data_IF_189750272882
#
_entry.id   IF_189750272882
#
_cell.length_a   1.000
_cell.length_b   1.000
_cell.length_c   1.000
_cell.angle_alpha   90.00
_cell.angle_beta   90.00
_cell.angle_gamma   90.00
#
_symmetry.space_group_name_H-M   'P 1'
#
loop_
_entity.id
_entity.type
_entity.pdbx_description
1 polymer ?
#
# COMPACT_ATOMS: atom_id res chain seq x y z
N UNK A 1 8.76 1.39 15.45
CA UNK A 1 8.68 2.13 14.65
C UNK A 1 7.52 2.23 13.04
N UNK A 2 6.28 2.94 12.68
CA UNK A 2 5.88 2.76 11.53
C UNK A 2 5.98 2.89 10.48
N UNK A 3 5.81 1.86 9.84
CA UNK A 3 5.99 1.83 8.20
C UNK A 3 4.65 2.22 7.38
N UNK A 4 4.53 2.81 6.20
CA UNK A 4 3.19 3.27 5.49
C UNK A 4 3.18 3.09 4.19
N UNK A 5 2.87 2.02 3.68
CA UNK A 5 2.29 1.15 2.26
C UNK A 5 1.71 2.23 1.65
N UNK A 6 1.59 2.57 0.80
CA UNK A 6 0.84 3.57 -0.04
C UNK A 6 0.20 3.29 -1.73
N UNK A 7 -0.85 2.70 -1.83
CA UNK A 7 -0.70 1.83 -3.05
C UNK A 7 -1.99 2.24 -4.22
N UNK A 8 -2.13 2.55 -5.18
CA UNK A 8 -3.47 2.34 -6.17
C UNK A 8 -3.57 1.24 -7.12
N UNK A 9 -4.43 0.69 -7.10
CA UNK A 9 -4.75 -0.51 -7.68
C UNK A 9 -6.02 -0.54 -8.39
N UNK A 10 -6.25 -1.23 -9.65
CA UNK A 10 -7.18 -1.57 -10.53
C UNK A 10 -7.15 -3.29 -11.06
N UNK A 11 -7.72 -4.01 -11.06
CA UNK A 11 -7.81 -5.48 -11.34
C UNK A 11 -6.14 -6.30 -10.89
N UNK A 12 -5.65 -6.29 -9.63
CA UNK A 12 -4.38 -6.44 -9.28
C UNK A 12 -4.99 -7.81 -8.40
N UNK A 13 -5.73 -8.51 -8.46
CA UNK A 13 -6.45 -9.47 -7.75
C UNK A 13 -5.28 -10.81 -7.53
N UNK A 14 -4.86 -10.88 -8.53
CA UNK A 14 -3.96 -12.50 -8.51
C UNK A 14 -2.59 -11.80 -7.35
N UNK A 15 -2.34 -10.77 -7.37
CA UNK A 15 -0.85 -10.80 -6.98
C UNK A 15 -1.50 -9.67 -5.56
N UNK A 16 -2.14 -9.26 -5.00
CA UNK A 16 -2.16 -8.74 -3.97
C UNK A 16 -2.04 -9.45 -2.75
N UNK A 17 -1.72 -10.61 -2.44
CA UNK A 17 -1.81 -11.52 -1.33
C UNK A 17 -0.45 -11.84 -1.01
N UNK A 18 -0.02 -11.90 -2.42
CA UNK A 18 1.90 -12.41 -2.16
C UNK A 18 2.63 -10.48 -1.78
N UNK A 19 2.04 -9.80 -2.25
CA UNK A 19 2.34 -8.58 -2.43
C UNK A 19 2.47 -7.68 -1.19
N UNK A 20 1.10 -8.20 -0.09
CA UNK A 20 1.10 -7.99 1.24
C UNK A 20 1.93 -8.50 1.87
N UNK A 21 1.96 -9.91 1.97
CA UNK A 21 2.64 -10.33 2.62
C UNK A 21 4.29 -10.53 2.56
N UNK A 22 4.89 -10.22 1.15
CA UNK A 22 6.51 -9.39 1.17
C UNK A 22 6.62 -8.27 1.52
N UNK A 23 5.73 -7.32 1.74
CA UNK A 23 6.28 -6.28 2.28
C UNK A 23 5.79 -6.13 3.67
N UNK A 24 5.07 -6.92 4.32
CA UNK A 24 5.48 -7.29 5.55
C UNK A 24 6.56 -8.05 6.22
N UNK A 25 6.75 -8.58 5.64
CA UNK A 25 8.11 -9.43 5.39
C UNK A 25 9.03 -8.31 5.27
N UNK A 26 9.09 -7.40 4.77
CA UNK A 26 10.32 -6.27 4.67
C UNK A 26 9.79 -5.52 5.89
N UNK A 27 8.96 -5.40 6.57
CA UNK A 27 8.83 -4.54 7.90
C UNK A 27 7.34 -3.24 7.44
N UNK A 28 6.57 -3.62 6.52
CA UNK A 28 5.51 -2.41 6.82
C UNK A 28 4.80 -2.82 7.48
N UNK A 29 4.34 -1.99 8.34
CA UNK A 29 2.91 -1.93 9.66
C UNK A 29 2.04 -1.75 9.37
N UNK A 30 1.65 -0.89 8.08
CA UNK A 30 0.39 -0.04 7.36
C UNK A 30 0.22 -0.05 6.08
N UNK A 31 -0.96 -0.38 5.87
CA UNK A 31 -1.13 -0.51 4.37
C UNK A 31 -2.66 0.71 4.37
N UNK A 32 -2.07 1.88 2.98
CA UNK A 32 -3.54 2.49 2.79
C UNK A 32 -3.37 2.35 1.14
N UNK A 33 -4.48 1.69 0.96
CA UNK A 33 -4.73 1.18 -0.42
C UNK A 33 -5.90 1.96 -1.22
N UNK A 34 -5.58 2.74 -2.46
CA UNK A 34 -7.03 3.21 -2.96
C UNK A 34 -7.05 2.19 -4.38
N UNK A 35 -8.38 2.02 -4.41
CA UNK A 35 -9.15 1.48 -5.74
C UNK A 35 -9.63 2.09 -6.40
N UNK A 36 -9.77 1.94 -7.83
CA UNK A 36 -10.75 2.55 -9.00
C UNK A 36 -11.18 1.63 -9.98
N UNK A 37 -12.10 1.23 -10.45
CA UNK A 37 -12.86 0.76 -11.87
C UNK A 37 -12.48 -0.35 -11.64
N UNK A 38 -12.75 -1.64 -10.46
CA UNK A 38 -12.32 -2.49 -10.61
C UNK A 38 -13.20 -4.09 -11.08
N UNK A 39 -13.38 -4.52 -11.96
CA UNK A 39 -13.76 -5.76 -12.50
C UNK A 39 -13.67 -7.47 -12.33
N UNK A 40 -12.51 -7.65 -11.46
CA UNK A 40 -11.95 -8.96 -11.29
C UNK A 40 -12.10 -8.88 -10.00
N UNK A 41 -12.78 -8.01 -9.26
CA UNK A 41 -12.72 -8.28 -7.79
C UNK A 41 -11.57 -8.36 -6.99
N UNK A 42 -10.95 -7.21 -7.28
CA UNK A 42 -9.76 -6.52 -6.36
C UNK A 42 -10.41 -5.98 -5.39
N UNK A 43 -11.55 -5.22 -5.69
CA UNK A 43 -12.20 -4.08 -4.18
C UNK A 43 -12.75 -5.22 -3.25
N UNK A 44 -13.17 -6.15 -3.79
CA UNK A 44 -14.21 -7.21 -2.65
C UNK A 44 -12.90 -7.97 -1.90
N UNK A 45 -12.02 -8.36 -2.32
CA UNK A 45 -10.38 -8.75 -1.70
C UNK A 45 -10.09 -7.79 -0.51
N UNK A 46 -10.13 -6.18 -1.22
CA UNK A 46 -9.48 -5.01 -0.48
C UNK A 46 -10.57 -4.95 0.87
N UNK A 47 -11.67 -4.88 0.75
CA UNK A 47 -13.09 -4.63 1.52
C UNK A 47 -12.71 -5.89 2.41
N UNK A 48 -12.87 -7.00 2.37
CA UNK A 48 -12.51 -8.11 3.17
C UNK A 48 -11.30 -8.40 3.94
N UNK A 49 -10.15 -8.01 3.30
CA UNK A 49 -8.89 -7.50 4.31
C UNK A 49 -9.04 -6.24 5.40
N UNK A 50 -9.64 -5.79 4.62
CA UNK A 50 -10.04 -4.15 5.34
C UNK A 50 -10.36 -3.98 7.06
N UNK A 51 -11.95 -5.26 6.56
CA UNK A 51 -12.62 -5.80 7.80
C UNK A 51 -11.69 -6.49 8.42
N UNK A 52 -10.98 -7.39 8.00
CA UNK A 52 -9.94 -8.07 8.85
C UNK A 52 -8.96 -7.44 9.58
N UNK A 53 -9.12 -6.19 9.14
CA UNK A 53 -7.70 -5.15 10.05
C UNK A 53 -6.57 -5.72 9.51
N UNK A 54 -6.22 -5.83 8.03
CA UNK A 54 -4.93 -6.26 7.42
C UNK A 54 -3.95 -4.72 6.72
N UNK A 55 -5.78 -3.79 6.24
CA UNK A 55 -5.06 -2.51 5.74
C UNK A 55 -6.46 -1.80 5.67
N UNK A 56 -5.99 -0.85 5.60
CA UNK A 56 -7.25 0.67 4.76
C UNK A 56 -7.40 0.50 3.42
N UNK A 57 -8.58 0.48 3.17
CA UNK A 57 -9.32 0.33 1.57
C UNK A 57 -9.84 1.38 1.83
N UNK A 58 -9.37 2.14 0.69
CA UNK A 58 -10.38 3.71 0.05
C UNK A 58 -10.63 3.36 -1.12
N UNK A 59 -12.09 2.92 -1.49
CA UNK A 59 -12.24 3.26 -2.98
C UNK A 59 -12.57 4.47 -3.60
N UNK A 60 -12.35 4.79 -4.76
CA UNK A 60 -12.08 6.22 -5.58
C UNK A 60 -13.40 6.22 -6.78
N UNK A 61 -13.86 7.54 -6.65
CA UNK A 61 -14.37 7.75 -7.85
C UNK A 61 -13.41 8.32 -8.80
N UNK A 62 -12.50 8.24 -9.61
CA UNK A 62 -11.32 9.34 -10.39
C UNK A 62 -12.24 10.02 -11.65
N UNK A 63 -12.15 11.36 -11.26
CA UNK A 63 -12.83 12.26 -12.21
C UNK A 63 -12.25 12.12 -14.09
N UNK A 64 -13.06 12.29 -14.69
CA UNK A 64 -12.38 12.28 -16.34
C UNK A 64 -11.60 13.33 -16.49
N UNK A 65 -10.15 12.80 -16.98
CA UNK A 65 -8.83 13.50 -17.18
C UNK A 65 -7.93 14.00 -16.50
N UNK A 66 -8.18 12.92 -14.65
CA UNK A 66 -7.38 13.38 -13.34
C UNK A 66 -6.97 11.31 -13.70
N UNK A 67 -5.34 12.16 -13.41
CA UNK A 67 -4.43 10.53 -13.06
C UNK A 67 -5.05 9.93 -11.19
N UNK A 68 -6.06 8.90 -11.41
CA UNK A 68 -6.16 8.28 -10.15
C UNK A 68 -5.20 7.60 -9.38
N UNK A 69 -3.80 7.63 -9.49
CA UNK A 69 -2.59 7.65 -8.34
C UNK A 69 -1.95 9.04 -8.08
N UNK A 70 -2.82 9.89 -8.76
CA UNK A 70 -2.41 11.47 -8.05
C UNK A 70 -3.45 11.58 -7.01
N UNK A 71 -4.82 11.67 -7.67
CA UNK A 71 -5.63 11.72 -6.96
C UNK A 71 -5.49 10.74 -5.29
N UNK A 72 -5.39 9.65 -5.63
CA UNK A 72 -4.36 8.96 -4.26
C UNK A 72 -3.55 9.36 -3.85
N UNK A 73 -2.43 9.79 -4.39
CA UNK A 73 -1.39 10.62 -3.29
C UNK A 73 -1.89 11.69 -2.45
N UNK A 74 -2.65 12.46 -3.41
CA UNK A 74 -3.17 13.87 -2.34
C UNK A 74 -3.71 13.59 -1.68
N UNK A 75 -4.72 12.08 -1.59
CA UNK A 75 -5.51 12.24 -0.46
C UNK A 75 -4.93 11.06 0.73
N UNK A 76 -3.71 10.72 0.56
CA UNK A 76 -3.22 9.99 1.15
C UNK A 76 -2.10 11.34 2.07
N UNK A 77 -1.89 11.77 1.58
CA UNK A 77 -1.11 12.93 2.28
C UNK A 77 -1.68 13.93 3.01
N UNK A 78 -3.20 13.48 2.96
CA UNK A 78 -3.91 13.86 3.97
C UNK A 78 -4.21 13.36 5.05
N UNK A 79 -4.39 11.81 4.75
CA UNK A 79 -4.68 10.99 5.50
C UNK A 79 -3.90 10.57 7.05
N UNK A 80 -4.61 10.09 8.18
CA UNK A 80 -4.44 10.06 9.34
C UNK A 80 -3.09 8.90 9.36
N UNK A 81 -3.30 7.88 8.69
CA UNK A 81 -1.63 7.05 8.92
C UNK A 81 -0.98 7.79 8.44
N UNK A 82 -0.73 8.55 7.10
CA UNK A 82 0.48 8.70 7.13
C UNK A 82 0.72 10.29 7.94
N UNK A 83 0.00 10.54 8.92
CA UNK A 83 0.59 11.83 10.23
C UNK A 83 0.94 10.86 10.92
N UNK A 84 0.47 9.48 11.27
CA UNK A 84 1.21 8.60 12.44
C UNK A 84 2.54 7.77 11.45
N UNK A 85 2.60 7.71 10.53
CA UNK A 85 3.47 6.85 10.16
C UNK A 85 5.60 7.71 10.87
N UNK A 86 6.49 6.79 10.80
CA UNK A 86 7.87 6.82 10.91
C UNK A 86 7.94 7.55 9.66
N UNK A 87 8.02 6.47 8.59
CA UNK A 87 8.16 6.25 7.43
C UNK A 87 7.64 5.62 6.38
N UNK A 88 7.02 6.71 5.19
CA UNK A 88 6.35 5.98 4.11
C UNK A 88 6.86 5.87 2.73
N UNK A 89 6.22 5.05 2.00
CA UNK A 89 6.33 4.61 0.52
C UNK A 89 5.89 4.54 -0.18
N UNK A 90 5.46 4.59 -1.51
CA UNK A 90 4.70 4.46 -2.35
C UNK A 90 5.28 3.48 -2.93
N UNK A 91 4.31 2.07 -3.50
CA UNK A 91 4.63 0.76 -3.60
C UNK A 91 3.70 0.28 -4.83
N UNK A 92 3.61 0.35 -6.21
CA UNK A 92 3.00 -0.72 -6.76
C UNK A 92 3.04 -1.79 -6.75
N UNK A 93 2.15 -2.52 -6.93
CA UNK A 93 1.60 -4.19 -6.65
C UNK A 93 2.48 -5.05 -7.48
N UNK A 94 2.96 -4.39 -8.50
CA UNK A 94 4.12 -5.40 -9.48
C UNK A 94 5.33 -5.14 -9.00
N UNK A 95 5.43 -4.24 -7.81
CA UNK A 95 6.85 -3.93 -7.31
C UNK A 95 6.80 -4.38 -5.90
N UNK A 96 8.28 -4.83 -5.97
CA UNK A 96 8.97 -5.70 -4.70
C UNK A 96 10.10 -5.40 -4.24
N UNK A 97 10.17 -4.43 -3.02
CA UNK A 97 11.33 -4.24 -2.06
C UNK A 97 12.38 -5.41 -2.17
N UNK A 98 13.59 -5.38 -2.25
CA UNK A 98 14.59 -6.32 -2.42
C UNK A 98 15.88 -5.50 -1.70
N UNK A 99 15.82 -5.67 -0.25
CA UNK A 99 16.85 -5.48 0.57
C UNK A 99 17.75 -6.08 0.74
N UNK A 100 19.37 -6.02 1.06
CA UNK A 100 20.28 -6.96 1.39
C UNK A 100 21.57 -6.59 2.38
N UNK A 101 20.70 -5.42 3.32
CA UNK A 101 21.08 -5.43 4.82
C UNK A 101 20.61 -6.14 5.32
N UNK A 102 21.25 -6.50 6.77
CA UNK A 102 20.80 -7.50 7.82
C UNK A 102 19.83 -8.41 7.48
N UNK A 103 18.90 -8.62 7.74
CA UNK A 103 18.04 -9.79 8.06
C UNK A 103 16.83 -9.58 6.82
N UNK A 104 17.16 -8.25 5.39
CA UNK A 104 16.10 -8.38 4.43
C UNK A 104 15.08 -7.18 4.88
N UNK A 105 14.95 -6.49 6.29
CA UNK A 105 14.12 -5.69 6.95
C UNK A 105 14.65 -4.11 6.08
N UNK A 106 13.45 -2.84 6.53
CA UNK A 106 13.28 -1.87 5.97
C UNK A 106 13.92 -1.12 7.25
N UNK A 107 13.47 -1.57 8.44
CA UNK A 107 14.50 -1.56 9.68
C UNK A 107 15.85 -1.42 9.47
N UNK A 108 16.62 -2.25 9.26
CA UNK A 108 18.01 -2.68 9.12
C UNK A 108 18.71 -1.82 7.95
N UNK A 109 17.74 -1.78 7.37
CA UNK A 109 18.64 -0.62 6.18
C UNK A 109 19.06 1.10 6.52
N UNK A 110 17.96 1.21 7.37
CA UNK A 110 17.56 2.86 7.77
C UNK A 110 18.75 2.42 9.09
N UNK A 111 19.24 1.17 9.68
CA UNK A 111 20.02 1.48 11.00
C UNK A 111 21.54 1.68 10.26
N UNK A 112 22.04 1.22 8.81
CA UNK A 112 23.15 1.42 8.14
C UNK A 112 23.64 2.47 7.65
N UNK A 113 22.62 3.85 8.38
CA UNK A 113 23.07 5.51 7.42
C UNK A 113 23.47 6.30 9.03
#
# INVERSE_FOLDING_TARGET
>A
MRILCVSTVRNEAPFLLEWIAHLQGAGVTDFLIYSNDCTDGTDHLLDHLHRAGVLTHVPQTVAADVSPQWQALKAAWKHPLRRACDWALVCDVDEFINIHAGNGTIADLLSGV
#
